data_IF_224569669506
#
_entry.id   IF_224569669506
#
_cell.length_a   1.000
_cell.length_b   1.000
_cell.length_c   1.000
_cell.angle_alpha   90.00
_cell.angle_beta   90.00
_cell.angle_gamma   90.00
#
_symmetry.space_group_name_H-M   'P 1'
#
loop_
_entity.id
_entity.type
_entity.pdbx_description
1 polymer ?
#
# COMPACT_ATOMS: atom_id res chain seq x y z
N UNK A 1 -10.28 -2.34 -51.08
CA UNK A 1 -9.62 -0.72 -50.49
C UNK A 1 -10.63 -0.27 -49.49
N UNK A 2 -12.11 -0.50 -49.67
CA UNK A 2 -12.95 -0.03 -48.36
C UNK A 2 -12.67 -0.64 -47.08
N UNK A 3 -12.59 -2.19 -47.56
CA UNK A 3 -12.83 -2.86 -46.19
C UNK A 3 -11.54 -3.50 -45.63
N UNK A 4 -10.12 -3.12 -45.93
CA UNK A 4 -8.82 -2.39 -45.15
C UNK A 4 -8.91 -1.60 -44.21
N UNK A 5 -9.64 -0.14 -44.31
CA UNK A 5 -9.67 0.68 -43.79
C UNK A 5 -10.68 0.27 -42.63
N UNK A 6 -11.60 -0.53 -42.83
CA UNK A 6 -12.74 -0.17 -41.75
C UNK A 6 -12.25 -1.73 -40.57
N UNK A 7 -11.05 -2.58 -41.26
CA UNK A 7 -10.04 -3.23 -40.52
C UNK A 7 -8.70 -2.53 -38.96
N UNK A 8 -8.63 -1.96 -40.11
CA UNK A 8 -7.46 -0.73 -39.67
C UNK A 8 -8.15 0.29 -38.29
N UNK A 9 -9.29 0.54 -38.22
CA UNK A 9 -9.94 1.61 -37.94
C UNK A 9 -10.59 0.87 -36.33
N UNK A 10 -11.04 -0.59 -36.43
CA UNK A 10 -11.06 -1.58 -35.69
C UNK A 10 -10.20 -2.18 -34.64
N UNK A 11 -8.84 -2.24 -35.29
CA UNK A 11 -7.47 -2.60 -34.64
C UNK A 11 -6.83 -1.62 -33.44
N UNK A 12 -7.14 -0.14 -33.77
CA UNK A 12 -7.07 0.59 -33.17
C UNK A 12 -7.99 0.92 -31.44
N UNK A 13 -9.38 0.53 -31.72
CA UNK A 13 -10.08 0.40 -30.40
C UNK A 13 -9.58 -0.42 -29.55
N UNK A 14 -9.27 -1.35 -30.46
CA UNK A 14 -8.81 -2.45 -29.24
C UNK A 14 -7.71 -2.43 -28.33
N UNK A 15 -6.82 -1.43 -28.44
CA UNK A 15 -5.42 -1.10 -28.00
C UNK A 15 -6.05 0.18 -26.64
N UNK A 16 -6.50 0.71 -26.51
CA UNK A 16 -7.23 1.73 -25.97
C UNK A 16 -7.80 1.19 -24.69
N UNK A 17 -8.04 0.10 -24.60
CA UNK A 17 -8.59 -0.50 -23.83
C UNK A 17 -8.03 -0.73 -22.24
N UNK A 18 -6.54 -1.03 -22.56
CA UNK A 18 -5.39 -1.90 -21.89
C UNK A 18 -4.84 -0.43 -20.70
N UNK A 19 -4.95 0.89 -21.37
CA UNK A 19 -4.51 1.52 -20.41
C UNK A 19 -5.23 2.33 -19.13
N UNK A 20 -6.48 2.20 -19.33
CA UNK A 20 -7.15 2.69 -18.62
C UNK A 20 -6.94 2.10 -17.33
N UNK A 21 -6.87 0.51 -17.38
CA UNK A 21 -6.81 -0.64 -15.93
C UNK A 21 -5.37 -0.39 -15.36
N UNK A 22 -4.35 0.09 -15.67
CA UNK A 22 -3.21 0.64 -15.44
C UNK A 22 -3.49 1.66 -14.29
N UNK A 23 -4.08 2.67 -14.47
CA UNK A 23 -4.01 3.76 -13.95
C UNK A 23 -4.80 3.46 -12.38
N UNK A 24 -5.93 2.32 -12.50
CA UNK A 24 -6.84 2.07 -11.42
C UNK A 24 -6.05 1.45 -10.15
N UNK A 25 -4.82 0.73 -10.52
CA UNK A 25 -4.07 0.26 -9.60
C UNK A 25 -3.30 0.74 -9.25
N UNK A 26 -2.88 2.08 -9.01
CA UNK A 26 -2.15 3.40 -8.20
C UNK A 26 -3.21 3.10 -7.02
N UNK A 27 -4.18 3.57 -6.76
CA UNK A 27 -5.29 4.03 -5.95
C UNK A 27 -5.51 2.92 -4.98
N UNK A 28 -5.37 1.44 -5.16
CA UNK A 28 -5.71 0.53 -4.50
C UNK A 28 -4.52 0.13 -3.24
N UNK A 29 -3.81 0.48 -3.04
CA UNK A 29 -2.67 -0.20 -2.38
C UNK A 29 -3.26 -0.41 -1.09
N UNK A 30 -3.47 -1.72 -0.10
CA UNK A 30 -3.87 -1.44 0.42
C UNK A 30 -3.14 -1.86 1.64
N UNK A 31 -3.59 -1.54 3.29
CA UNK A 31 -2.29 -1.94 4.45
C UNK A 31 -1.60 -3.25 4.30
N UNK A 32 -1.92 -4.11 3.94
CA UNK A 32 -1.30 -5.67 4.09
C UNK A 32 0.14 -5.06 3.06
N UNK A 33 0.15 -5.07 1.95
CA UNK A 33 0.59 -4.86 0.54
C UNK A 33 1.89 -3.28 1.05
N UNK A 34 1.30 -2.77 1.61
CA UNK A 34 2.19 -1.31 2.55
C UNK A 34 3.23 -1.88 3.02
N UNK A 35 2.61 -2.47 4.27
CA UNK A 35 3.23 -3.55 5.57
C UNK A 35 4.28 -4.09 4.95
N UNK A 36 4.14 -5.28 3.94
CA UNK A 36 5.10 -6.06 3.70
C UNK A 36 5.81 -5.50 2.97
N UNK A 37 6.10 -4.24 2.03
CA UNK A 37 7.03 -3.40 1.56
C UNK A 37 7.88 -2.39 2.52
N UNK A 38 7.31 -1.62 3.18
CA UNK A 38 7.82 -0.84 4.21
C UNK A 38 8.33 -1.07 5.57
N UNK A 39 7.61 -2.30 6.39
CA UNK A 39 7.32 -2.57 7.53
C UNK A 39 7.76 -4.07 8.06
N UNK A 40 7.43 -5.11 7.25
CA UNK A 40 8.01 -6.92 7.35
C UNK A 40 9.63 -7.01 7.60
N UNK A 41 10.16 -6.17 6.98
CA UNK A 41 11.65 -5.95 6.93
C UNK A 41 12.02 -6.30 8.25
N UNK A 42 11.58 -5.61 9.22
CA UNK A 42 12.10 -5.33 10.84
C UNK A 42 10.83 -6.19 11.87
N UNK A 43 9.30 -5.82 11.42
CA UNK A 43 8.81 -6.56 11.84
C UNK A 43 8.39 -7.80 12.00
N UNK A 44 8.70 -8.44 10.74
CA UNK A 44 8.15 -10.04 10.48
C UNK A 44 7.01 -9.51 9.81
N UNK A 45 7.01 -10.54 8.35
CA UNK A 45 5.58 -10.95 7.83
C UNK A 45 4.63 -11.30 8.53
N UNK A 46 4.67 -12.11 9.32
CA UNK A 46 3.63 -12.80 10.22
C UNK A 46 3.56 -11.26 11.34
N UNK A 47 4.27 -10.51 12.02
CA UNK A 47 3.81 -9.30 12.73
C UNK A 47 4.49 -9.83 13.63
N UNK A 48 5.01 -11.00 13.76
CA UNK A 48 5.54 -11.28 15.58
C UNK A 48 7.07 -10.51 15.42
N UNK A 49 7.50 -9.81 14.95
CA UNK A 49 9.22 -8.59 15.12
C UNK A 49 10.27 -9.96 14.27
N UNK A 50 11.04 -9.19 13.75
CA UNK A 50 12.81 -9.90 13.55
C UNK A 50 13.20 -8.93 14.50
N UNK A 51 13.69 -7.95 14.00
CA UNK A 51 14.75 -6.86 14.11
C UNK A 51 14.23 -5.66 14.98
N UNK A 52 12.48 -5.46 14.61
CA UNK A 52 11.76 -4.52 15.82
C UNK A 52 10.75 -5.37 16.46
N UNK A 53 9.84 -4.94 17.08
CA UNK A 53 9.30 -5.32 18.03
C UNK A 53 8.00 -5.85 17.66
N UNK A 54 7.55 -7.08 18.20
CA UNK A 54 5.88 -7.49 17.36
C UNK A 54 4.87 -6.59 17.17
N UNK A 55 4.31 -6.48 16.40
CA UNK A 55 2.93 -5.37 15.78
C UNK A 55 1.45 -6.14 16.09
N UNK A 56 1.31 -7.30 16.59
CA UNK A 56 0.40 -7.79 16.84
C UNK A 56 -0.61 -6.60 18.17
N UNK A 57 -1.91 -6.64 18.32
CA UNK A 57 -3.04 -6.43 19.24
C UNK A 57 -2.58 -4.76 19.30
N UNK A 58 -1.82 -4.21 18.23
CA UNK A 58 -1.48 -2.40 18.21
C UNK A 58 -2.89 -1.85 18.56
N UNK A 59 -4.36 -2.06 18.43
CA UNK A 59 -5.64 -1.87 18.97
C UNK A 59 -5.11 -1.59 20.42
N UNK A 60 -5.09 -2.61 21.02
CA UNK A 60 -5.29 -2.22 22.67
C UNK A 60 -3.82 -1.47 23.47
N UNK A 61 -2.59 -0.84 22.68
CA UNK A 61 -1.90 -0.97 23.12
C UNK A 61 -1.48 0.81 22.71
N UNK A 62 -2.35 1.04 21.64
CA UNK A 62 -2.41 2.75 20.56
C UNK A 62 -3.53 2.79 20.34
N UNK A 63 -3.97 4.32 20.31
CA UNK A 63 -4.73 5.16 19.52
C UNK A 63 -4.64 5.03 18.40
N UNK A 64 -5.63 5.30 17.37
CA UNK A 64 -5.35 5.75 15.64
C UNK A 64 -4.17 6.67 16.01
N UNK A 65 -4.27 7.78 16.37
CA UNK A 65 -4.01 9.06 16.31
C UNK A 65 -1.80 8.61 16.81
N UNK A 66 -2.41 8.12 17.57
CA UNK A 66 -0.86 7.73 18.70
C UNK A 66 0.29 6.59 17.59
N UNK A 67 -0.25 5.89 17.04
CA UNK A 67 -0.15 4.45 15.60
C UNK A 67 0.22 5.52 14.74
N UNK A 68 -0.47 6.29 14.48
CA UNK A 68 -0.12 6.96 13.33
C UNK A 68 0.61 8.10 13.61
N UNK A 69 1.09 8.82 14.81
CA UNK A 69 2.05 9.36 15.00
C UNK A 69 3.77 9.19 15.00
N UNK A 70 3.48 7.75 15.48
CA UNK A 70 4.78 6.80 15.71
C UNK A 70 5.11 6.58 13.79
N UNK A 71 3.97 5.69 13.77
CA UNK A 71 4.55 5.39 12.44
C UNK A 71 5.00 6.90 11.10
N UNK A 72 4.56 7.69 10.99
CA UNK A 72 5.04 9.18 10.85
C UNK A 72 6.21 9.66 10.73
N UNK A 73 6.88 10.14 12.43
CA UNK A 73 7.38 10.32 13.28
C UNK A 73 9.07 9.46 13.31
N UNK A 74 8.47 7.98 12.64
CA UNK A 74 9.34 6.87 13.89
C UNK A 74 9.84 6.84 14.89
N UNK A 75 10.85 6.38 15.49
CA UNK A 75 11.23 6.10 16.77
C UNK A 75 13.12 6.68 16.88
N UNK A 76 13.65 6.07 17.86
CA UNK A 76 15.45 6.35 18.42
C UNK A 76 15.80 4.88 16.69
N UNK A 77 15.37 3.89 16.43
CA UNK A 77 15.78 3.05 16.16
C UNK A 77 14.82 2.51 14.45
N UNK A 78 14.23 3.46 14.24
CA UNK A 78 12.49 2.96 13.54
C UNK A 78 12.35 4.52 12.78
N UNK A 79 12.48 4.01 11.35
CA UNK A 79 12.75 5.43 10.32
C UNK A 79 11.29 5.66 10.46
N UNK A 80 11.22 7.24 10.34
CA UNK A 80 9.90 8.01 9.78
C UNK A 80 10.24 8.34 8.91
N UNK A 81 9.08 8.63 8.32
CA UNK A 81 8.53 9.46 6.68
C UNK A 81 8.98 7.72 5.91
N UNK A 82 8.70 7.12 5.78
CA UNK A 82 8.87 6.08 4.95
C UNK A 82 6.97 5.79 3.88
N UNK A 83 6.27 6.63 4.32
CA UNK A 83 5.07 6.71 3.88
C UNK A 83 4.03 7.85 3.51
N UNK A 84 3.76 8.30 2.70
CA UNK A 84 2.57 9.10 2.66
C UNK A 84 1.90 9.26 3.31
N UNK A 85 1.30 10.46 3.81
CA UNK A 85 -0.01 10.46 4.69
C UNK A 85 -0.89 9.40 4.94
N UNK A 86 -1.53 9.51 3.33
CA UNK A 86 -2.58 8.29 3.30
C UNK A 86 -2.28 7.12 3.26
N UNK A 87 -0.93 6.54 2.93
CA UNK A 87 -0.43 5.34 2.72
C UNK A 87 0.07 5.04 4.55
N UNK A 88 0.36 5.96 5.41
CA UNK A 88 0.22 5.91 6.82
C UNK A 88 -1.43 5.58 7.24
N UNK A 89 -2.10 6.26 7.26
CA UNK A 89 -3.13 6.15 7.90
C UNK A 89 -3.68 4.81 7.43
N UNK A 90 -3.65 4.57 6.26
CA UNK A 90 -3.92 2.80 5.61
C UNK A 90 -3.44 1.83 6.77
N UNK A 91 -1.74 2.30 6.73
CA UNK A 91 -1.13 0.89 7.39
C UNK A 91 -1.64 1.16 9.02
N UNK A 92 -1.94 2.43 9.48
CA UNK A 92 -2.46 2.43 11.01
C UNK A 92 -3.69 1.46 10.87
N UNK A 93 -4.58 1.89 9.98
CA UNK A 93 -5.98 1.38 10.42
C UNK A 93 -5.93 -0.09 9.69
N UNK A 94 -5.21 -0.83 9.23
CA UNK A 94 -4.90 -2.46 9.12
C UNK A 94 -4.15 -2.82 10.11
N UNK A 95 -3.21 -1.86 10.76
CA UNK A 95 -2.72 -3.18 12.08
C UNK A 95 -3.16 -2.65 13.14
N UNK A 96 -4.10 -1.95 13.34
CA UNK A 96 -4.84 -1.54 14.78
C UNK A 96 -6.42 -2.64 14.60
N UNK A 97 -6.42 -3.44 13.41
CA UNK A 97 -7.34 -4.72 13.21
C UNK A 97 -6.75 -6.02 13.13
N UNK A 98 -5.57 -5.82 13.94
CA UNK A 98 -4.73 -7.22 14.24
C UNK A 98 -4.01 -7.78 15.30
#
# INVERSE_FOLDING_TARGET
MKQLWAAIALSFLLLAGCSSNAANNKEAIDGETLYKQKCAACHGENLKGVVGPPVLNMGSKYTEKDLLNLINQGSQQMPGNLLTDEEAKVVTNWLLEK
#
